data_IF_079947157253
#
_entry.id   IF_079947157253
#
_cell.length_a   1.000
_cell.length_b   1.000
_cell.length_c   1.000
_cell.angle_alpha   90.00
_cell.angle_beta   90.00
_cell.angle_gamma   90.00
#
_symmetry.space_group_name_H-M   'P 1'
#
loop_
_entity.id
_entity.type
_entity.pdbx_description
1 polymer ?
#
# COMPACT_ATOMS: atom_id res chain seq x y z
N UNK A 1 23.19 10.63 11.99
CA UNK A 1 22.45 9.55 11.11
C UNK A 1 21.05 10.45 10.50
N UNK A 2 21.14 10.44 9.30
CA UNK A 2 19.31 11.09 9.16
C UNK A 2 18.44 9.61 9.44
N UNK A 3 17.61 10.15 10.68
CA UNK A 3 16.46 9.77 11.12
C UNK A 3 15.08 10.01 10.09
N UNK A 4 14.31 9.35 9.92
CA UNK A 4 13.00 9.12 9.69
C UNK A 4 12.37 9.26 10.90
N UNK A 5 11.36 10.50 11.53
CA UNK A 5 10.70 10.46 12.98
C UNK A 5 9.19 11.23 12.10
N UNK A 6 8.10 9.98 12.52
CA UNK A 6 6.92 9.91 12.25
C UNK A 6 6.10 10.28 13.32
N UNK A 7 6.50 11.11 14.72
CA UNK A 7 6.05 10.95 16.54
C UNK A 7 4.92 12.18 15.59
N UNK A 8 3.67 11.67 16.19
CA UNK A 8 2.64 12.67 16.14
C UNK A 8 1.69 12.75 14.83
N UNK A 9 2.15 11.60 13.95
CA UNK A 9 1.25 11.53 12.63
C UNK A 9 0.52 10.31 12.75
N UNK A 10 -0.38 10.38 12.61
CA UNK A 10 -1.72 8.57 12.21
C UNK A 10 -1.66 8.14 11.05
N UNK A 11 -0.83 6.99 10.62
CA UNK A 11 -1.04 6.57 9.82
C UNK A 11 -2.62 5.21 9.50
N UNK A 12 -3.19 4.99 8.46
CA UNK A 12 -3.96 3.97 7.69
C UNK A 12 -3.29 3.54 7.13
N UNK A 13 -3.75 2.17 7.30
CA UNK A 13 -2.82 0.96 6.56
C UNK A 13 -3.97 0.12 5.97
N UNK A 14 -4.57 -0.13 4.65
CA UNK A 14 -5.60 -0.81 4.33
C UNK A 14 -4.62 -2.33 4.04
N UNK A 15 -5.38 -3.26 4.70
CA UNK A 15 -4.84 -4.63 4.26
C UNK A 15 -3.83 -5.03 5.08
N UNK A 16 -3.34 -4.48 6.02
CA UNK A 16 -2.49 -4.62 7.18
C UNK A 16 -2.25 -5.72 8.19
N UNK A 17 -2.83 -6.48 8.06
CA UNK A 17 -3.24 -7.93 8.36
C UNK A 17 -2.56 -8.68 7.23
N UNK A 18 -2.10 -8.84 5.95
CA UNK A 18 -1.56 -9.34 4.68
C UNK A 18 -0.22 -9.28 4.90
N UNK A 19 0.70 -9.73 4.20
CA UNK A 19 1.98 -10.04 4.23
C UNK A 19 2.81 -8.75 4.02
N UNK A 20 2.37 -7.86 3.12
CA UNK A 20 3.28 -6.49 3.23
C UNK A 20 2.64 -5.87 3.85
N UNK A 21 1.56 -5.07 4.23
CA UNK A 21 0.66 -4.36 5.35
C UNK A 21 1.13 -4.83 6.48
N UNK A 22 1.34 -5.78 7.09
CA UNK A 22 1.71 -5.52 8.55
C UNK A 22 3.26 -5.54 8.59
N UNK A 23 4.11 -5.78 7.69
CA UNK A 23 5.91 -4.83 7.77
C UNK A 23 5.55 -3.55 7.37
N UNK A 24 4.42 -3.04 6.95
CA UNK A 24 4.79 -1.76 6.44
C UNK A 24 3.66 -1.03 7.79
N UNK A 25 3.37 -1.64 8.40
CA UNK A 25 2.30 -0.84 9.63
C UNK A 25 3.46 -1.13 11.27
N UNK A 26 3.83 -2.05 11.05
CA UNK A 26 4.98 -2.29 12.21
C UNK A 26 6.26 -0.83 11.63
N UNK A 27 6.57 -1.14 10.30
CA UNK A 27 7.96 0.30 10.20
C UNK A 27 7.34 1.46 10.67
N UNK A 28 5.96 1.78 9.69
CA UNK A 28 5.52 2.92 10.35
C UNK A 28 5.56 3.73 11.94
N UNK A 29 4.96 2.75 12.77
CA UNK A 29 5.11 2.56 14.35
C UNK A 29 6.89 2.33 14.84
N UNK A 30 7.72 1.87 14.36
CA UNK A 30 8.72 1.87 14.41
C UNK A 30 9.21 3.43 14.07
N UNK A 31 9.06 4.01 13.42
CA UNK A 31 9.10 5.54 13.34
C UNK A 31 8.41 6.42 13.53
N UNK A 32 8.02 5.89 14.59
CA UNK A 32 6.98 6.81 15.54
C UNK A 32 5.12 6.91 15.29
N UNK A 33 5.32 6.78 14.14
CA UNK A 33 3.70 6.58 13.98
C UNK A 33 2.52 6.01 14.83
N UNK A 34 1.45 6.79 15.12
CA UNK A 34 0.31 6.17 15.35
C UNK A 34 -0.20 5.44 14.44
N UNK A 35 -0.73 3.96 14.25
CA UNK A 35 -1.22 3.58 13.64
C UNK A 35 -2.78 2.82 13.82
N UNK A 36 -3.72 2.83 12.60
CA UNK A 36 -5.17 2.23 11.98
C UNK A 36 -4.55 0.59 11.47
N UNK A 37 -5.12 -0.21 11.81
CA UNK A 37 -4.87 -1.59 11.55
C UNK A 37 -6.09 -2.08 10.20
N UNK A 38 -6.00 -1.79 9.72
CA UNK A 38 -7.28 -2.08 8.42
C UNK A 38 -7.35 -3.82 8.06
N UNK A 39 -7.96 -4.45 8.25
CA UNK A 39 -8.12 -6.18 7.79
C UNK A 39 -9.43 -5.97 7.19
N UNK A 40 -9.99 -6.86 6.40
CA UNK A 40 -11.15 -7.74 5.78
C UNK A 40 -11.63 -8.80 6.82
N UNK A 41 -11.06 -10.00 6.85
CA UNK A 41 -10.92 -10.88 7.23
C UNK A 41 -10.30 -11.75 8.08
N UNK A 42 -9.06 -11.50 8.03
CA UNK A 42 -7.80 -11.98 9.27
C UNK A 42 -8.00 -11.18 10.27
N UNK A 43 -8.72 -10.76 11.20
CA UNK A 43 -8.70 -10.44 12.65
C UNK A 43 -7.75 -11.05 13.16
N UNK A 44 -7.71 -12.04 13.72
CA UNK A 44 -6.35 -12.55 14.08
C UNK A 44 -4.73 -12.23 13.91
N UNK A 45 -4.98 -12.52 12.53
CA UNK A 45 -3.03 -11.05 11.97
C UNK A 45 -2.93 -9.97 12.40
N UNK A 46 -4.71 -9.01 12.12
CA UNK A 46 -4.38 -7.87 12.87
C UNK A 46 -4.20 -7.95 14.01
N UNK A 47 -5.08 -8.58 14.68
CA UNK A 47 -4.65 -8.35 16.61
C UNK A 47 -3.11 -8.76 16.65
N UNK A 48 -2.72 -9.57 16.37
CA UNK A 48 -0.84 -9.63 16.16
C UNK A 48 -0.03 -8.29 15.97
N UNK A 49 -0.51 -7.83 14.74
CA UNK A 49 0.02 -6.39 14.13
C UNK A 49 -0.71 -5.24 15.48
N UNK A 50 -1.12 -5.36 15.61
CA UNK A 50 -1.90 -4.22 17.34
C UNK A 50 -1.13 -4.94 18.11
N UNK A 51 -0.88 -5.68 18.25
CA UNK A 51 -0.12 -6.19 20.20
C UNK A 51 1.34 -5.53 19.41
N UNK A 52 2.30 -5.85 18.37
CA UNK A 52 3.44 -5.33 18.09
C UNK A 52 3.14 -3.74 17.91
N UNK A 53 2.55 -3.33 17.36
CA UNK A 53 2.70 -1.66 17.35
C UNK A 53 2.67 -0.89 18.97
N UNK A 54 1.88 -1.23 19.93
CA UNK A 54 1.58 -1.14 21.05
C UNK A 54 2.65 -1.54 22.02
N UNK A 55 3.19 -2.27 21.46
CA UNK A 55 4.81 -2.57 22.42
C UNK A 55 5.88 -1.44 22.25
N UNK A 56 5.94 -1.24 20.71
CA UNK A 56 6.39 0.17 19.96
C UNK A 56 5.80 1.35 21.41
N UNK A 57 5.16 1.57 22.07
CA UNK A 57 4.34 3.16 22.66
C UNK A 57 3.55 3.53 21.80
N UNK A 58 2.70 2.98 20.83
CA UNK A 58 2.27 4.10 19.68
C UNK A 58 1.13 3.32 19.92
N UNK A 59 0.01 4.42 19.72
CA UNK A 59 -1.29 4.20 19.87
C UNK A 59 -1.98 3.28 18.80
N UNK A 60 -2.74 2.37 18.78
CA UNK A 60 -3.21 1.87 17.55
C UNK A 60 -4.48 1.22 17.56
N UNK A 61 -5.18 1.12 16.69
CA UNK A 61 -6.65 -0.23 16.41
C UNK A 61 -6.63 -0.39 15.52
N UNK A 62 -7.28 -2.05 15.20
CA UNK A 62 -8.00 -2.82 14.40
C UNK A 62 -9.61 -2.40 13.96
N UNK A 63 -9.12 -1.96 12.68
CA UNK A 63 -11.08 -1.69 11.30
C UNK A 63 -10.82 -2.28 10.87
N UNK A 64 -12.23 -3.02 10.77
CA UNK A 64 -12.70 -4.18 9.95
C UNK A 64 -13.36 -3.35 8.42
N UNK A 65 -13.06 -3.26 7.39
CA UNK A 65 -13.76 -2.85 5.95
C UNK A 65 -13.87 -3.73 4.92
N UNK A 66 -14.74 -3.08 4.24
CA UNK A 66 -14.58 -3.61 2.79
C UNK A 66 -14.11 -2.74 2.24
N UNK A 67 -12.47 -2.37 1.60
CA UNK A 67 -12.00 -1.25 0.69
C UNK A 67 -12.52 -1.69 -0.45
N UNK A 68 -13.68 -2.13 -0.66
CA UNK A 68 -14.17 -1.85 -2.66
C UNK A 68 -15.83 -1.38 -2.70
N UNK A 69 -16.33 -0.77 -0.93
CA UNK A 69 -17.80 -0.85 -0.52
C UNK A 69 -17.66 1.13 0.06
N UNK A 70 -18.54 1.96 -0.29
CA UNK A 70 -17.67 3.05 0.04
C UNK A 70 -18.69 3.18 1.24
N UNK A 71 -19.87 2.66 1.93
CA UNK A 71 -20.61 2.23 3.12
C UNK A 71 -19.02 2.00 4.17
N UNK A 72 -18.81 0.62 3.76
CA UNK A 72 -17.83 0.32 4.70
C UNK A 72 -16.75 1.11 4.68
N UNK A 73 -15.84 1.77 4.04
CA UNK A 73 -15.13 3.06 4.13
C UNK A 73 -15.62 4.26 5.47
N UNK A 74 -16.94 4.61 5.12
CA UNK A 74 -17.51 5.23 5.68
C UNK A 74 -17.69 4.81 7.29
N UNK A 75 -18.09 4.24 7.83
CA UNK A 75 -17.95 3.48 8.64
C UNK A 75 -16.49 3.14 9.54
N UNK A 76 -15.91 2.59 8.77
CA UNK A 76 -13.84 2.54 8.92
C UNK A 76 -13.85 4.16 9.30
N UNK A 77 -14.01 5.29 8.32
CA UNK A 77 -13.32 6.72 8.70
C UNK A 77 -13.99 6.79 10.69
N UNK A 78 -15.39 6.96 10.59
CA UNK A 78 -16.18 6.91 11.59
C UNK A 78 -15.64 6.96 12.70
N UNK A 79 -14.91 5.06 12.73
CA UNK A 79 -14.40 4.41 13.73
C UNK A 79 -13.03 5.25 13.90
N UNK A 80 -12.23 5.32 13.27
CA UNK A 80 -10.96 5.51 13.12
C UNK A 80 -10.68 6.81 13.89
N UNK A 81 -11.59 8.00 13.25
CA UNK A 81 -11.43 9.41 13.54
C UNK A 81 -11.69 9.32 14.92
N UNK A 82 -13.16 8.97 15.76
CA UNK A 82 -13.03 8.83 16.89
C UNK A 82 -12.33 8.24 17.89
N UNK A 83 -11.48 7.01 17.27
CA UNK A 83 -10.45 6.26 18.13
C UNK A 83 -8.91 7.35 18.41
N UNK A 84 -8.58 7.52 16.78
CA UNK A 84 -7.36 8.06 16.96
C UNK A 84 -7.38 9.41 16.29
N UNK A 85 -8.17 9.68 15.59
CA UNK A 85 -8.44 11.00 15.02
C UNK A 85 -8.62 10.78 13.72
N UNK A 86 -8.20 12.32 12.43
CA UNK A 86 -7.82 12.08 11.33
C UNK A 86 -6.37 11.18 10.90
N UNK A 87 -6.07 10.66 10.04
CA UNK A 87 -5.41 9.85 9.52
C UNK A 87 -4.46 11.19 8.51
N UNK A 88 -3.33 11.15 9.21
CA UNK A 88 -2.06 11.98 8.14
C UNK A 88 -1.84 11.11 7.29
N UNK A 89 -1.15 9.95 6.79
CA UNK A 89 -0.73 8.91 6.19
C UNK A 89 -1.90 7.88 5.64
N UNK A 90 -2.01 7.57 4.57
CA UNK A 90 -2.95 6.83 3.85
C UNK A 90 -2.08 5.63 3.00
N UNK A 91 -1.52 4.58 4.16
CA UNK A 91 -1.16 3.85 2.85
C UNK A 91 -2.51 2.46 2.12
N UNK A 92 -2.67 2.83 0.72
CA UNK A 92 -3.85 1.53 0.04
C UNK A 92 -3.02 0.48 -0.38
N UNK A 93 -3.07 -0.46 0.56
CA UNK A 93 -2.67 -1.68 -0.13
C UNK A 93 -3.09 -3.10 -0.23
N UNK A 94 -4.36 -2.75 0.57
CA UNK A 94 -5.14 -4.24 0.16
C UNK A 94 -5.44 -4.46 -1.03
N UNK A 95 -5.23 -5.61 -1.70
CA UNK A 95 -5.65 -6.26 -3.18
C UNK A 95 -6.62 -7.16 -2.84
N UNK A 96 -7.68 -7.65 -3.68
CA UNK A 96 -8.25 -8.72 -3.93
C UNK A 96 -7.39 -9.76 -4.97
N UNK A 97 -7.14 -11.43 -4.40
CA UNK A 97 -6.18 -12.30 -5.07
C UNK A 97 -7.44 -13.38 -5.48
N UNK A 98 -6.62 -13.67 -6.85
CA UNK A 98 -7.41 -14.72 -7.87
C UNK A 98 -6.71 -15.63 -8.50
N UNK A 99 -6.99 -16.36 -9.20
CA UNK A 99 -6.21 -17.28 -10.41
C UNK A 99 -5.73 -16.90 -11.00
N UNK A 100 -4.38 -16.63 -11.53
CA UNK A 100 -3.59 -15.74 -12.77
C UNK A 100 -3.98 -16.80 -14.01
N UNK A 101 -5.04 -16.78 -14.99
CA UNK A 101 -4.59 -17.57 -16.38
C UNK A 101 -4.71 -16.27 -17.64
N UNK A 102 -4.57 -16.96 -19.30
CA UNK A 102 -4.17 -16.27 -20.20
C UNK A 102 -5.71 -15.42 -20.18
N UNK A 103 -5.62 -14.32 -21.20
CA UNK A 103 -6.67 -12.80 -21.37
C UNK A 103 -7.99 -14.03 -21.74
N UNK A 104 -7.85 -14.84 -22.57
CA UNK A 104 -9.11 -15.89 -22.95
C UNK A 104 -9.73 -16.71 -22.32
N UNK A 105 -9.09 -16.98 -21.37
CA UNK A 105 -9.50 -17.77 -20.35
C UNK A 105 -9.88 -17.49 -18.75
N UNK A 106 -9.62 -15.90 -18.67
CA UNK A 106 -9.79 -15.16 -17.41
C UNK A 106 -10.96 -14.80 -17.50
N UNK A 107 -11.86 -15.19 -16.15
CA UNK A 107 -13.31 -14.48 -15.79
C UNK A 107 -13.45 -13.25 -15.89
N UNK A 108 -14.49 -12.57 -16.60
CA UNK A 108 -14.55 -11.08 -16.71
C UNK A 108 -14.99 -10.82 -15.15
N UNK A 109 -15.48 -11.37 -13.71
CA UNK A 109 -15.27 -11.46 -12.51
C UNK A 109 -14.04 -10.77 -12.44
N UNK A 110 -13.28 -11.36 -12.49
CA UNK A 110 -11.79 -11.01 -11.89
C UNK A 110 -11.39 -9.54 -12.20
N UNK A 111 -11.51 -9.09 -13.50
CA UNK A 111 -11.46 -7.88 -14.23
C UNK A 111 -12.13 -6.83 -13.06
N UNK A 112 -13.39 -7.37 -12.84
CA UNK A 112 -13.89 -6.05 -11.83
C UNK A 112 -13.48 -6.23 -10.73
N UNK A 113 -13.42 -7.36 -9.90
CA UNK A 113 -12.91 -7.37 -8.93
C UNK A 113 -11.44 -6.54 -8.37
N UNK A 114 -10.30 -6.59 -9.25
CA UNK A 114 -9.19 -5.87 -9.81
C UNK A 114 -9.79 -4.44 -10.42
N UNK A 115 -10.95 -3.94 -11.14
CA UNK A 115 -10.87 -2.16 -10.76
C UNK A 115 -11.59 -2.05 -9.68
N UNK A 116 -12.51 -2.85 -8.95
CA UNK A 116 -12.90 -2.22 -7.44
C UNK A 116 -11.82 -2.74 -6.34
N UNK A 117 -10.89 -3.31 -6.54
CA UNK A 117 -9.47 -3.32 -5.45
C UNK A 117 -8.54 -2.20 -5.60
N UNK A 118 -8.39 -2.08 -7.18
CA UNK A 118 -7.04 -1.15 -6.94
C UNK A 118 -7.60 -0.30 -7.65
N UNK A 119 -8.60 0.29 -8.32
CA UNK A 119 -9.08 1.76 -8.85
C UNK A 119 -10.06 1.96 -7.73
N UNK A 120 -11.26 1.93 -7.26
CA UNK A 120 -12.07 2.02 -6.65
C UNK A 120 -11.66 2.23 -5.37
N UNK A 121 -11.10 1.26 -4.96
CA UNK A 121 -10.31 1.35 -3.77
C UNK A 121 -9.71 2.94 -3.37
N UNK A 122 -9.07 3.14 -4.16
CA UNK A 122 -7.88 4.13 -4.28
C UNK A 122 -8.68 5.72 -4.14
N UNK A 123 -10.31 5.49 -4.83
CA UNK A 123 -10.90 6.80 -5.00
C UNK A 123 -11.75 6.94 -3.70
N UNK A 124 -12.27 5.72 -3.60
CA UNK A 124 -13.09 6.05 -1.78
C UNK A 124 -12.31 6.45 -1.03
N UNK A 125 -10.95 5.86 -0.91
CA UNK A 125 -10.22 6.28 0.36
C UNK A 125 -9.75 7.84 0.18
N UNK A 126 -9.45 8.41 -1.30
CA UNK A 126 -9.70 9.79 -1.47
C UNK A 126 -10.43 10.39 -0.81
N UNK A 127 -11.68 10.51 -1.55
CA UNK A 127 -12.64 10.82 -1.14
C UNK A 127 -13.09 10.94 0.00
N UNK A 128 -12.84 9.63 1.07
CA UNK A 128 -12.96 9.88 2.75
C UNK A 128 -11.89 10.72 3.19
N UNK A 129 -10.56 10.76 3.09
CA UNK A 129 -9.42 11.17 3.55
C UNK A 129 -8.89 12.42 3.46
N UNK A 130 -8.74 12.59 2.30
CA UNK A 130 -8.24 13.91 1.68
C UNK A 130 -8.94 15.27 1.71
N UNK A 131 -10.52 15.47 2.22
CA UNK A 131 -11.13 16.46 2.62
C UNK A 131 -10.45 16.78 4.04
N UNK A 132 -9.79 16.14 5.06
CA UNK A 132 -9.44 16.39 6.32
C UNK A 132 -7.75 16.79 6.03
N UNK A 133 -6.64 16.34 5.37
CA UNK A 133 -5.81 16.41 4.67
C UNK A 133 -5.57 17.73 4.15
N UNK A 134 -6.62 18.35 3.38
CA UNK A 134 -6.55 20.00 2.50
C UNK A 134 -6.83 20.59 3.74
N UNK A 135 -7.84 20.50 4.89
CA UNK A 135 -7.95 21.22 5.72
C UNK A 135 -6.92 21.57 6.62
N UNK A 136 -5.81 20.70 6.65
CA UNK A 136 -4.76 20.34 7.68
C UNK A 136 -3.53 21.08 6.94
N UNK A 137 -3.78 20.95 5.69
CA UNK A 137 -2.48 21.44 4.72
C UNK A 137 -1.22 20.53 4.51
N UNK A 138 -1.69 19.47 5.18
CA UNK A 138 -0.53 18.18 4.72
C UNK A 138 -1.14 16.82 4.97
N UNK A 139 -0.28 15.72 4.49
CA UNK A 139 -0.92 15.02 4.09
C UNK A 139 0.04 13.50 3.17
N UNK A 140 -0.16 12.53 3.53
CA UNK A 140 0.91 11.22 2.52
C UNK A 140 -0.05 10.12 1.88
N UNK A 141 -0.26 10.12 0.88
CA UNK A 141 -0.97 9.26 0.18
C UNK A 141 -0.24 7.94 -0.65
N UNK A 142 -0.52 7.15 0.13
CA UNK A 142 1.06 5.92 -0.90
C UNK A 142 -0.05 4.94 -1.29
N UNK A 143 -0.06 4.64 -2.26
CA UNK A 143 -0.45 3.25 -3.06
C UNK A 143 0.62 1.97 -3.53
N UNK A 144 0.14 1.13 -2.90
CA UNK A 144 0.88 -0.34 -3.38
C UNK A 144 0.44 -0.85 -4.59
N UNK A 145 1.83 -0.38 -5.86
CA UNK A 145 1.43 -0.95 -6.91
C UNK A 145 1.89 -2.19 -7.06
N UNK A 146 2.47 -2.62 -8.19
CA UNK A 146 3.63 -3.79 -8.64
C UNK A 146 4.13 -3.74 -9.99
N UNK A 147 5.94 -3.86 -9.84
CA UNK A 147 6.63 -4.55 -11.14
C UNK A 147 5.51 -4.47 -12.07
N UNK A 148 4.75 -5.70 -12.05
CA UNK A 148 3.92 -6.86 -13.23
C UNK A 148 2.96 -5.05 -14.31
N UNK A 149 2.93 -4.31 -13.43
CA UNK A 149 1.99 -3.60 -14.50
C UNK A 149 3.13 -2.75 -15.89
N UNK A 150 4.54 -2.99 -15.67
CA UNK A 150 5.24 -2.76 -16.34
C UNK A 150 6.03 -3.85 -17.01
N UNK A 151 6.07 -5.32 -16.89
CA UNK A 151 6.63 -5.72 -17.24
C UNK A 151 5.41 -6.86 -18.29
N UNK A 152 4.23 -6.22 -17.86
CA UNK A 152 3.02 -6.81 -19.55
C UNK A 152 3.55 -8.67 -19.32
N UNK A 153 3.73 -9.30 -17.85
CA UNK A 153 3.80 -10.70 -18.51
C UNK A 153 2.43 -11.94 -18.85
N UNK A 154 2.51 -12.27 -19.22
CA UNK A 154 1.33 -13.19 -19.61
C UNK A 154 0.61 -13.72 -18.86
N UNK A 155 -0.93 -13.91 -18.30
CA UNK A 155 -1.44 -14.55 -17.40
C UNK A 155 -1.90 -13.39 -16.39
N UNK A 156 -1.64 -12.27 -16.24
CA UNK A 156 -1.64 -10.98 -15.52
C UNK A 156 -2.67 -10.07 -16.08
N UNK A 157 -3.28 -10.41 -16.75
CA UNK A 157 -4.01 -9.27 -17.39
C UNK A 157 -5.28 -8.13 -16.09
N UNK A 158 -5.89 -8.98 -15.63
CA UNK A 158 -6.76 -8.31 -14.90
C UNK A 158 -6.04 -7.63 -13.52
N UNK A 159 -4.99 -8.24 -13.17
CA UNK A 159 -4.09 -7.68 -12.12
C UNK A 159 -3.34 -6.33 -12.59
N UNK A 160 -2.93 -6.48 -13.61
CA UNK A 160 -2.35 -5.28 -14.49
C UNK A 160 -3.27 -4.28 -14.75
N UNK A 161 -4.48 -4.39 -15.72
CA UNK A 161 -5.40 -3.37 -15.61
C UNK A 161 -5.82 -2.65 -14.40
N UNK A 162 -6.37 -3.32 -13.17
CA UNK A 162 -6.37 -2.79 -11.92
C UNK A 162 -5.04 -1.74 -11.63
N UNK A 163 -4.07 -2.33 -11.58
CA UNK A 163 -2.87 -1.45 -11.22
C UNK A 163 -2.37 0.12 -12.56
N UNK A 164 -2.47 -0.56 -13.71
CA UNK A 164 -2.19 0.76 -14.33
C UNK A 164 -3.81 1.72 -14.39
N UNK A 165 -4.82 1.39 -14.15
CA UNK A 165 -6.21 2.43 -13.86
C UNK A 165 -5.17 2.89 -12.65
N UNK A 166 -5.33 1.95 -11.34
CA UNK A 166 -4.74 2.68 -10.13
C UNK A 166 -3.58 3.59 -10.20
N UNK A 167 -2.78 3.36 -11.49
CA UNK A 167 -1.70 4.52 -11.39
C UNK A 167 -2.21 5.90 -12.35
N UNK A 168 -3.36 5.74 -13.21
CA UNK A 168 -4.09 6.83 -13.31
C UNK A 168 -4.54 7.58 -12.43
N UNK A 169 -5.39 7.38 -11.73
CA UNK A 169 -6.25 7.50 -10.18
C UNK A 169 -5.08 8.46 -9.60
N UNK A 170 -3.90 7.77 -8.78
CA UNK A 170 -2.86 8.66 -7.63
C UNK A 170 -2.36 9.55 -8.75
N UNK A 171 -1.74 9.79 -9.97
CA UNK A 171 -1.19 10.53 -10.44
C UNK A 171 -1.81 11.87 -10.69
N UNK A 172 -3.36 12.22 -11.40
CA UNK A 172 -4.56 12.69 -11.45
C UNK A 172 -4.98 13.34 -10.01
N UNK A 173 -4.65 12.68 -8.83
CA UNK A 173 -5.00 13.14 -7.73
C UNK A 173 -3.73 13.83 -7.31
N UNK A 174 -2.81 13.42 -7.39
CA UNK A 174 -1.10 14.56 -6.95
C UNK A 174 -1.04 15.68 -7.60
N UNK A 175 -1.58 15.85 -8.91
CA UNK A 175 -1.96 17.41 -9.50
C UNK A 175 -3.10 17.97 -8.87
N UNK A 176 -4.14 17.34 -8.11
CA UNK A 176 -5.85 18.04 -7.71
C UNK A 176 -4.80 18.41 -6.48
N UNK A 177 -4.47 18.02 -5.86
CA UNK A 177 -4.29 18.25 -4.12
C UNK A 177 -3.08 18.75 -3.56
N UNK A 178 -2.22 18.50 -4.29
CA UNK A 178 -0.95 19.31 -4.00
C UNK A 178 -0.29 20.24 -3.86
N UNK A 179 -1.22 21.36 -4.26
CA UNK A 179 -1.29 22.70 -3.56
C UNK A 179 -1.72 22.63 -2.10
N UNK A 180 -2.34 22.00 -1.85
CA UNK A 180 -2.79 22.17 0.28
C UNK A 180 -1.63 20.93 1.06
N UNK A 181 -0.31 20.64 0.00
CA UNK A 181 0.71 20.35 0.37
C UNK A 181 0.64 18.48 0.64
N UNK A 182 -0.55 18.03 0.28
CA UNK A 182 -0.28 17.00 -0.18
C UNK A 182 0.34 16.36 -0.74
N UNK A 183 0.81 14.95 -0.71
CA UNK A 183 1.82 14.01 -1.93
C UNK A 183 1.60 12.72 -1.99
N UNK A 184 1.06 12.52 -3.34
CA UNK A 184 0.43 11.01 -3.46
C UNK A 184 1.44 10.34 -4.35
N UNK A 185 2.09 8.94 -3.87
CA UNK A 185 3.04 8.36 -4.60
C UNK A 185 2.56 7.19 -4.73
N UNK A 186 3.73 5.87 -5.38
CA UNK A 186 3.15 4.49 -5.22
C UNK A 186 4.23 4.40 -4.90
N UNK A 187 4.89 2.89 -4.23
CA UNK A 187 5.78 2.02 -4.08
C UNK A 187 5.15 0.81 -4.94
N UNK A 188 5.99 -0.15 -5.93
CA UNK A 188 5.83 -1.22 -7.14
C UNK A 188 6.76 -1.82 -6.73
N UNK A 189 6.34 -2.99 -5.66
CA UNK A 189 7.33 -3.90 -5.56
C UNK A 189 7.57 -4.90 -6.64
N UNK A 190 8.37 -5.47 -6.74
CA UNK A 190 8.99 -6.60 -7.06
C UNK A 190 8.27 -8.19 -6.47
N UNK A 191 8.50 -9.02 -6.92
CA UNK A 191 8.28 -10.18 -6.68
C UNK A 191 9.07 -10.67 -4.86
N UNK A 192 8.47 -10.34 -4.08
CA UNK A 192 9.29 -9.57 -2.63
C UNK A 192 8.59 -11.13 -2.16
N UNK A 193 10.06 -11.51 -1.19
CA UNK A 193 10.31 -12.62 -0.42
C UNK A 193 9.09 -12.25 0.76
N UNK A 194 7.55 -13.01 1.13
CA UNK A 194 7.16 -13.06 2.08
C UNK A 194 7.21 -14.32 3.47
N UNK A 195 6.27 -14.30 4.56
CA UNK A 195 6.61 -15.21 5.46
C UNK A 195 6.11 -16.73 4.83
N UNK A 196 4.96 -16.60 3.76
CA UNK A 196 4.55 -17.77 2.94
C UNK A 196 6.10 -18.53 2.54
N UNK A 197 6.41 -17.62 1.78
CA UNK A 197 8.26 -17.89 0.83
C UNK A 197 8.90 -18.61 1.82
N UNK A 198 9.10 -17.99 3.28
CA UNK A 198 10.23 -18.45 4.08
C UNK A 198 9.51 -19.70 4.79
N UNK A 199 8.54 -20.00 5.44
CA UNK A 199 7.97 -21.17 6.00
C UNK A 199 8.03 -22.05 5.11
N UNK A 200 7.67 -22.08 3.56
CA UNK A 200 7.58 -23.09 2.46
C UNK A 200 9.14 -23.23 1.97
N UNK A 201 10.46 -22.45 2.51
CA UNK A 201 12.09 -22.65 1.90
C UNK A 201 11.66 -22.13 0.46
N UNK A 202 10.95 -21.46 -0.28
CA UNK A 202 10.83 -21.04 -1.66
C UNK A 202 11.30 -19.61 -1.40
N UNK A 203 12.27 -18.97 -1.04
CA UNK A 203 12.91 -17.78 -0.81
C UNK A 203 13.49 -17.38 -1.89
N UNK A 204 14.46 -18.08 -2.81
CA UNK A 204 15.16 -17.91 -3.49
C UNK A 204 14.12 -18.72 -4.85
N UNK A 205 14.21 -17.59 -6.40
CA UNK A 205 13.68 -18.07 -7.75
C UNK A 205 14.29 -18.17 -8.46
N UNK A 206 15.22 -18.69 -8.85
CA UNK A 206 16.56 -18.61 -9.75
C UNK A 206 15.82 -17.84 -10.97
N UNK A 207 14.79 -18.94 -11.70
CA UNK A 207 13.65 -18.33 -12.78
C UNK A 207 13.58 -16.31 -12.83
N UNK A 208 13.32 -16.05 -11.67
CA UNK A 208 12.99 -14.41 -11.59
C UNK A 208 14.46 -13.73 -11.05
N UNK A 209 14.90 -14.14 -10.65
CA UNK A 209 16.35 -14.01 -10.37
C UNK A 209 17.23 -13.51 -11.31
N UNK A 210 18.05 -14.25 -12.18
CA UNK A 210 18.59 -14.22 -13.21
C UNK A 210 18.26 -12.98 -13.80
N UNK A 211 17.00 -12.55 -13.83
CA UNK A 211 16.29 -11.18 -14.89
C UNK A 211 16.58 -9.99 -13.96
N UNK A 212 16.75 -10.02 -12.42
CA UNK A 212 16.97 -8.74 -11.48
C UNK A 212 18.46 -8.51 -11.96
N UNK A 213 18.50 -7.56 -12.09
CA UNK A 213 20.16 -6.77 -11.66
C UNK A 213 20.94 -7.00 -10.99
N UNK A 214 20.05 -6.80 -9.74
CA UNK A 214 20.32 -7.12 -8.16
C UNK A 214 20.66 -8.66 -7.80
N UNK A 215 20.35 -9.33 -8.48
CA UNK A 215 20.27 -11.11 -8.89
C UNK A 215 19.52 -11.34 -7.36
N UNK A 216 18.99 -11.22 -6.75
CA UNK A 216 18.27 -11.36 -5.81
C UNK A 216 16.51 -10.90 -5.85
N UNK A 217 15.96 -11.78 -4.72
CA UNK A 217 14.50 -11.00 -4.71
C UNK A 217 14.44 -10.27 -3.55
N UNK A 218 13.66 -8.67 -3.18
CA UNK A 218 13.75 -8.41 -2.14
C UNK A 218 12.65 -8.51 -1.33
N UNK A 219 13.13 -7.97 0.11
CA UNK A 219 12.26 -8.52 1.15
C UNK A 219 11.13 -7.64 1.53
N UNK A 220 10.05 -7.85 2.20
CA UNK A 220 9.20 -7.31 2.56
C UNK A 220 9.47 -5.49 3.53
N UNK A 221 10.42 -5.89 3.74
CA UNK A 221 11.22 -4.52 4.48
C UNK A 221 11.74 -3.84 3.78
N UNK A 222 12.23 -4.05 2.66
CA UNK A 222 12.34 -2.94 1.58
C UNK A 222 11.33 -2.17 0.97
N UNK A 223 10.26 -3.45 0.45
CA UNK A 223 8.99 -2.18 0.33
C UNK A 223 8.37 -1.12 1.72
N UNK A 224 8.67 -1.50 2.58
CA UNK A 224 8.16 -0.95 4.35
C UNK A 224 8.98 0.35 4.18
N UNK A 225 10.61 0.28 3.75
CA UNK A 225 11.38 1.22 3.98
C UNK A 225 10.83 2.60 3.07
N UNK A 226 10.37 1.80 1.57
CA UNK A 226 9.77 3.01 0.77
C UNK A 226 8.80 3.64 0.78
N UNK A 227 8.22 3.42 1.76
CA UNK A 227 6.92 3.55 2.04
C UNK A 227 7.02 4.34 3.51
N UNK A 228 7.36 4.35 4.46
CA UNK A 228 8.25 5.35 5.55
C UNK A 228 8.71 6.57 4.58
N UNK A 229 9.53 5.83 3.83
CA UNK A 229 10.22 7.55 3.00
C UNK A 229 9.38 8.28 2.17
N UNK A 230 8.26 8.00 1.91
CA UNK A 230 7.49 8.51 1.49
C UNK A 230 6.58 9.48 2.14
N UNK A 231 6.41 8.60 3.57
CA UNK A 231 5.57 9.11 4.40
C UNK A 231 6.26 10.00 5.32
N UNK A 232 7.20 10.41 5.01
CA UNK A 232 8.27 11.27 5.46
C UNK A 232 8.25 12.75 4.88
N UNK A 233 8.56 13.64 5.65
CA UNK A 233 9.41 15.14 5.23
C UNK A 233 10.34 14.97 3.89
N UNK A 234 10.70 13.89 4.32
CA UNK A 234 12.43 13.26 3.19
C UNK A 234 11.58 13.33 1.84
N UNK A 235 10.70 13.27 1.66
CA UNK A 235 9.89 13.05 0.31
C UNK A 235 8.40 14.28 0.15
N UNK A 236 8.74 15.45 0.64
CA UNK A 236 7.73 16.68 0.96
C UNK A 236 7.50 17.20 -0.59
N UNK A 237 8.93 16.95 -1.54
CA UNK A 237 8.60 17.73 -2.99
C UNK A 237 8.67 16.57 -3.96
N UNK A 238 8.46 15.28 -3.37
CA UNK A 238 8.09 14.53 -4.21
C UNK A 238 6.86 14.02 -4.33
N UNK A 239 6.15 13.73 -5.39
CA UNK A 239 4.65 13.96 -5.96
C UNK A 239 4.45 12.96 -6.92
N UNK A 240 3.17 12.16 -7.31
CA UNK A 240 3.13 11.43 -8.79
C UNK A 240 4.10 10.61 -9.08
N UNK A 241 5.01 10.31 -8.12
CA UNK A 241 6.37 9.32 -8.50
C UNK A 241 5.22 7.80 -8.68
N UNK A 242 5.97 7.02 -9.34
CA UNK A 242 5.92 5.42 -9.39
C UNK A 242 7.41 5.08 -9.05
N UNK A 243 7.44 4.41 -7.76
CA UNK A 243 8.81 3.72 -7.58
C UNK A 243 8.73 2.37 -7.32
N UNK A 244 9.71 1.62 -8.46
CA UNK A 244 10.26 0.40 -8.52
C UNK A 244 11.03 -0.28 -7.30
N UNK A 245 10.34 -0.86 -6.63
CA UNK A 245 11.78 -1.30 -5.62
C UNK A 245 11.47 -3.08 -5.80
N UNK A 246 12.15 -3.27 -7.04
CA UNK A 246 12.41 -4.15 -8.12
C UNK A 246 13.57 -5.20 -8.15
N UNK A 247 14.75 -4.68 -7.48
CA UNK A 247 16.46 -4.70 -7.53
C UNK A 247 16.55 -4.34 -9.03
N UNK A 248 15.80 -3.64 -9.96
CA UNK A 248 15.70 -2.95 -11.22
C UNK A 248 15.48 -3.86 -12.26
N UNK A 249 14.53 -4.75 -11.47
CA UNK A 249 13.72 -5.81 -12.86
C UNK A 249 12.80 -4.92 -14.06
N UNK A 250 12.45 -4.00 -13.51
CA UNK A 250 11.65 -2.85 -14.18
C UNK A 250 12.35 -1.59 -14.03
N UNK A 251 11.86 -0.68 -15.11
CA UNK A 251 12.67 0.71 -14.95
C UNK A 251 11.41 1.67 -16.07
N UNK A 252 10.70 2.53 -15.35
CA UNK A 252 10.21 3.47 -15.28
C UNK A 252 10.70 4.01 -17.10
N UNK A 253 10.06 4.39 -18.12
CA UNK A 253 10.56 5.15 -18.92
C UNK A 253 10.92 6.24 -19.28
N UNK A 254 11.80 7.26 -19.36
CA UNK A 254 11.95 8.31 -19.36
C UNK A 254 11.10 9.08 -20.60
#
# INVERSE_FOLDING_TARGET
MIQIDLSGKLALVTGASGELGRVIARTLAKSGADVAIHYHQNKEKADAVLADVRTMGRRAMVVQADVTDAESIACMKAAVVKELGDPDIIVNNAVIQYKWTTVLNQDVADYESQFRSCVLHNVLMAKAFAPAMIKKGWGRIIGTNTECAMQNAPGQSAYVSGKRGMDGVLRILAKEIGEHGITVNQVAPGWTISDRARASGTERQEGYEKNVPLRHRGEDQDIANAVVFFASDMARFITGCYLPVCGGNVMPCI
#
